data_IF_138256085822
#
_entry.id   IF_138256085822
#
_cell.length_a   1.000
_cell.length_b   1.000
_cell.length_c   1.000
_cell.angle_alpha   90.00
_cell.angle_beta   90.00
_cell.angle_gamma   90.00
#
_symmetry.space_group_name_H-M   'P 1'
#
loop_
_entity.id
_entity.type
_entity.pdbx_description
1 polymer ?
#
# COMPACT_ATOMS: atom_id res chain seq x y z
N UNK A 1 -0.57 -2.67 15.91
CA UNK A 1 0.18 -3.64 15.14
C UNK A 1 1.62 -2.89 14.99
N UNK A 2 2.45 -4.02 14.40
CA UNK A 2 3.78 -3.47 14.04
C UNK A 2 3.81 -4.02 12.52
N UNK A 3 4.70 -2.97 11.80
CA UNK A 3 4.68 -3.78 10.32
C UNK A 3 6.33 -3.52 10.46
N UNK A 4 6.98 -4.57 9.72
CA UNK A 4 8.38 -5.20 9.74
C UNK A 4 8.95 -5.20 8.41
N UNK A 5 9.69 -4.71 7.98
CA UNK A 5 9.94 -4.55 6.72
C UNK A 5 11.61 -5.25 6.68
N UNK A 6 11.70 -6.24 6.02
CA UNK A 6 13.18 -6.92 6.15
C UNK A 6 13.50 -7.52 4.49
N UNK A 7 14.50 -7.94 4.50
CA UNK A 7 15.12 -8.63 3.32
C UNK A 7 15.15 -10.16 3.31
N UNK A 8 14.32 -11.21 3.12
CA UNK A 8 13.80 -12.35 2.84
C UNK A 8 15.77 -12.96 2.82
N UNK A 9 16.47 -12.34 2.43
CA UNK A 9 17.85 -13.66 1.63
C UNK A 9 18.62 -13.37 3.18
N UNK A 10 18.33 -12.46 4.20
CA UNK A 10 19.28 -12.18 5.54
C UNK A 10 18.56 -12.86 6.55
N UNK A 11 17.16 -14.11 6.55
CA UNK A 11 16.42 -14.47 7.11
C UNK A 11 17.19 -15.80 6.92
N UNK A 12 17.64 -16.58 8.21
CA UNK A 12 18.18 -18.41 8.57
C UNK A 12 17.24 -18.65 8.35
N UNK A 13 17.13 -19.13 7.25
CA UNK A 13 15.82 -20.96 7.71
C UNK A 13 15.94 -21.55 7.58
N UNK A 14 15.14 -22.56 8.08
CA UNK A 14 15.66 -24.02 8.19
C UNK A 14 15.64 -24.60 7.27
N UNK A 15 16.25 -25.67 7.03
CA UNK A 15 15.86 -26.71 5.63
C UNK A 15 14.20 -27.12 5.45
N UNK A 16 13.65 -27.41 6.37
CA UNK A 16 12.33 -27.90 6.21
C UNK A 16 11.60 -25.98 5.61
N UNK A 17 11.55 -25.49 6.44
CA UNK A 17 11.39 -23.78 6.04
C UNK A 17 11.41 -23.44 4.91
N UNK A 18 12.75 -23.88 4.04
CA UNK A 18 13.46 -23.32 3.18
C UNK A 18 12.97 -24.37 1.58
N UNK A 19 12.89 -25.81 2.11
CA UNK A 19 11.80 -26.46 1.03
C UNK A 19 10.79 -26.22 1.02
N UNK A 20 9.51 -26.02 2.05
CA UNK A 20 8.37 -25.29 2.20
C UNK A 20 8.35 -23.82 1.24
N UNK A 21 9.36 -23.33 1.38
CA UNK A 21 9.31 -21.74 0.84
C UNK A 21 9.57 -22.22 -0.87
N UNK A 22 10.66 -22.81 -1.22
CA UNK A 22 10.66 -23.37 -2.14
C UNK A 22 9.30 -24.06 -3.24
N UNK A 23 9.21 -25.06 -2.70
CA UNK A 23 7.56 -25.50 -2.98
C UNK A 23 6.27 -24.61 -3.42
N UNK A 24 6.52 -23.42 -2.42
CA UNK A 24 5.13 -22.72 -2.56
C UNK A 24 5.35 -21.33 -3.83
N UNK A 25 6.75 -21.01 -4.05
CA UNK A 25 7.20 -20.70 -5.03
C UNK A 25 7.26 -21.36 -6.37
N UNK A 26 7.82 -22.49 -6.43
CA UNK A 26 7.06 -23.13 -7.71
C UNK A 26 5.83 -23.16 -7.95
N UNK A 27 5.04 -23.50 -7.12
CA UNK A 27 3.66 -23.22 -7.50
C UNK A 27 2.99 -22.01 -7.89
N UNK A 28 3.67 -20.86 -7.77
CA UNK A 28 3.39 -19.96 -8.09
C UNK A 28 2.13 -19.18 -7.17
N UNK A 29 1.96 -19.58 -6.21
CA UNK A 29 0.76 -19.49 -5.25
C UNK A 29 1.47 -18.09 -4.51
N UNK A 30 0.81 -17.09 -4.57
CA UNK A 30 0.76 -15.80 -4.01
C UNK A 30 -0.04 -15.57 -2.30
N UNK A 31 -0.57 -16.31 -2.27
CA UNK A 31 -1.69 -16.89 -0.84
C UNK A 31 -0.45 -17.77 -0.47
N UNK A 32 -0.12 -18.06 -0.99
CA UNK A 32 1.20 -19.35 0.05
C UNK A 32 1.61 -18.90 0.45
N UNK A 33 2.48 -18.07 -0.46
CA UNK A 33 3.94 -17.13 0.13
C UNK A 33 3.23 -16.35 0.82
N UNK A 34 2.46 -15.78 1.04
CA UNK A 34 1.83 -14.77 2.33
C UNK A 34 1.90 -15.93 3.47
N UNK A 35 1.05 -16.55 2.90
CA UNK A 35 1.09 -17.52 4.30
C UNK A 35 2.07 -18.02 5.04
N UNK A 36 3.41 -18.30 3.83
CA UNK A 36 4.49 -18.68 4.74
C UNK A 36 5.31 -17.65 5.57
N UNK A 37 5.29 -16.59 5.10
CA UNK A 37 6.18 -15.64 5.59
C UNK A 37 4.87 -14.97 7.06
N UNK A 38 3.81 -15.02 7.17
CA UNK A 38 3.17 -15.18 8.11
C UNK A 38 3.63 -16.09 9.22
N UNK A 39 3.39 -17.34 9.03
CA UNK A 39 3.10 -18.68 9.99
C UNK A 39 5.40 -18.92 10.42
N UNK A 40 6.13 -17.94 9.46
CA UNK A 40 7.54 -18.28 9.71
C UNK A 40 7.96 -16.63 10.10
N UNK A 41 6.72 -15.62 10.64
CA UNK A 41 7.19 -14.23 10.98
C UNK A 41 8.77 -14.39 12.14
N UNK A 42 8.79 -15.33 13.10
CA UNK A 42 9.75 -15.07 14.07
C UNK A 42 11.18 -15.22 13.58
N UNK A 43 11.09 -16.19 12.26
CA UNK A 43 12.44 -16.19 12.02
C UNK A 43 13.10 -14.65 10.83
N UNK A 44 12.23 -13.69 10.40
CA UNK A 44 12.59 -12.81 10.06
C UNK A 44 12.19 -11.97 10.82
N UNK A 45 11.61 -11.23 11.87
CA UNK A 45 11.66 -10.07 12.76
C UNK A 45 13.24 -9.82 13.28
N UNK A 46 14.09 -10.47 13.50
CA UNK A 46 15.27 -10.10 14.28
C UNK A 46 16.17 -9.30 12.95
N UNK A 47 15.51 -9.99 11.41
CA UNK A 47 16.39 -9.37 10.19
C UNK A 47 15.42 -8.16 9.59
N UNK A 48 14.42 -7.50 10.62
CA UNK A 48 13.88 -6.22 10.25
C UNK A 48 14.86 -4.94 9.87
N UNK A 49 14.91 -4.49 9.08
CA UNK A 49 15.42 -2.93 8.99
C UNK A 49 14.91 -1.66 8.75
N UNK A 50 13.42 -2.37 8.67
CA UNK A 50 12.75 -1.03 9.75
C UNK A 50 11.62 -1.63 10.14
N UNK A 51 11.07 -1.01 11.62
CA UNK A 51 9.92 -1.47 12.10
C UNK A 51 8.98 0.00 12.24
N UNK A 52 7.70 0.03 11.79
CA UNK A 52 7.16 0.99 11.90
C UNK A 52 5.57 0.28 12.91
N UNK A 53 5.17 1.42 13.92
CA UNK A 53 3.44 1.44 13.83
C UNK A 53 2.90 1.41 12.96
N UNK A 54 1.50 0.37 12.78
CA UNK A 54 0.47 0.70 12.06
C UNK A 54 -0.91 0.49 12.86
N UNK A 55 -2.32 1.36 12.27
CA UNK A 55 -3.16 1.67 12.65
C UNK A 55 -3.82 0.54 12.72
N UNK A 56 -4.76 0.17 13.84
CA UNK A 56 -5.86 -0.98 14.11
C UNK A 56 -6.37 -1.19 12.98
N UNK A 57 -6.68 -0.61 12.29
CA UNK A 57 -8.10 -0.93 11.22
C UNK A 57 -6.99 -1.69 9.86
N UNK A 58 -5.87 -0.83 9.48
CA UNK A 58 -4.67 -1.55 8.46
C UNK A 58 -4.83 -2.93 8.73
N UNK A 59 -4.34 -3.30 10.31
CA UNK A 59 -3.78 -4.77 10.40
C UNK A 59 -4.86 -5.50 10.20
N UNK A 60 -5.84 -5.06 11.15
CA UNK A 60 -7.31 -6.10 10.66
C UNK A 60 -7.66 -6.42 9.52
N UNK A 61 -7.58 -5.23 8.56
CA UNK A 61 -7.66 -5.46 7.06
C UNK A 61 -6.61 -6.45 6.32
N UNK A 62 -5.66 -6.42 7.12
CA UNK A 62 -4.40 -6.97 6.59
C UNK A 62 -4.46 -8.76 7.08
N UNK A 63 -5.27 -8.56 8.23
CA UNK A 63 -5.47 -10.00 9.02
C UNK A 63 -6.63 -10.97 7.96
N UNK A 64 -7.62 -9.91 7.95
CA UNK A 64 -8.62 -11.00 7.27
C UNK A 64 -8.42 -11.19 5.71
N UNK A 65 -6.97 -10.58 4.79
CA UNK A 65 -6.88 -10.75 3.42
C UNK A 65 -6.11 -11.59 3.41
N UNK A 66 -4.74 -11.92 4.33
CA UNK A 66 -3.95 -12.61 4.51
C UNK A 66 -4.36 -14.12 3.70
N UNK A 67 -3.84 -14.64 2.67
CA UNK A 67 -4.06 -16.13 2.11
C UNK A 67 -4.93 -16.38 1.58
N UNK A 68 -5.79 -15.15 1.37
CA UNK A 68 -7.51 -15.52 0.89
C UNK A 68 -7.30 -15.52 -0.25
N UNK A 69 -7.94 -16.46 -1.35
CA UNK A 69 -7.90 -16.89 -3.02
C UNK A 69 -8.21 -15.38 -3.55
N UNK A 70 -7.89 -15.64 -4.61
CA UNK A 70 -8.10 -14.35 -5.42
C UNK A 70 -9.31 -14.78 -5.75
N UNK A 71 -10.28 -13.40 -5.68
CA UNK A 71 -11.31 -13.66 -6.70
C UNK A 71 -11.15 -13.66 -8.37
N UNK A 72 -11.78 -14.34 -8.42
CA UNK A 72 -12.10 -14.69 -9.91
C UNK A 72 -13.01 -13.74 -10.20
N UNK A 73 -12.56 -13.36 -11.24
CA UNK A 73 -13.15 -12.17 -12.08
C UNK A 73 -14.54 -13.56 -13.21
N UNK A 74 -15.33 -12.62 -13.79
CA UNK A 74 -16.49 -13.47 -14.76
C UNK A 74 -15.75 -14.11 -15.80
N UNK A 75 -14.76 -13.74 -16.08
CA UNK A 75 -14.25 -14.27 -17.44
C UNK A 75 -12.91 -15.18 -16.89
N UNK A 76 -13.41 -16.28 -15.57
CA UNK A 76 -12.34 -17.01 -14.77
C UNK A 76 -10.79 -16.53 -14.33
N UNK A 77 -10.31 -15.53 -14.32
CA UNK A 77 -9.15 -14.83 -14.43
C UNK A 77 -8.96 -14.46 -13.10
N UNK A 78 -7.87 -15.05 -12.51
CA UNK A 78 -8.02 -15.31 -10.68
C UNK A 78 -7.31 -13.55 -10.73
N UNK A 79 -7.96 -12.56 -9.58
CA UNK A 79 -7.95 -11.22 -9.65
C UNK A 79 -6.46 -11.27 -8.27
N UNK A 80 -5.30 -10.97 -8.09
CA UNK A 80 -4.49 -11.05 -6.60
C UNK A 80 -5.05 -9.89 -5.98
N UNK A 81 -4.94 -10.72 -4.84
CA UNK A 81 -5.41 -9.77 -3.54
C UNK A 81 -3.98 -8.90 -3.67
N UNK A 82 -3.76 -7.91 -4.09
CA UNK A 82 -2.88 -7.05 -3.72
C UNK A 82 -2.89 -6.62 -2.13
N UNK A 83 -2.01 -6.52 -1.36
CA UNK A 83 -2.14 -6.29 -0.30
C UNK A 83 -1.11 -5.06 0.47
N UNK A 84 -2.24 -4.01 -0.71
CA UNK A 84 -1.37 -2.82 -0.46
C UNK A 84 -1.69 -1.89 0.80
N UNK A 85 -0.78 -1.64 1.51
CA UNK A 85 -0.50 -0.77 2.49
C UNK A 85 -0.06 0.72 2.39
N UNK A 86 -0.86 1.56 1.79
CA UNK A 86 -0.71 2.84 2.11
C UNK A 86 0.47 3.36 3.07
N UNK A 87 1.58 4.01 2.55
CA UNK A 87 2.34 4.78 3.45
C UNK A 87 3.00 5.99 3.27
N UNK A 88 3.36 6.61 3.74
CA UNK A 88 4.05 7.88 3.81
C UNK A 88 5.52 7.38 3.01
N UNK A 89 5.97 8.35 2.08
CA UNK A 89 7.27 8.87 1.52
C UNK A 89 8.62 8.55 2.51
N UNK A 90 9.41 7.86 2.39
CA UNK A 90 10.89 8.11 3.14
C UNK A 90 11.68 7.53 2.80
N UNK A 91 12.79 8.76 3.45
CA UNK A 91 14.14 8.81 2.40
C UNK A 91 14.86 7.48 2.45
N UNK A 92 15.86 7.57 1.45
CA UNK A 92 16.19 6.53 1.18
C UNK A 92 17.07 5.39 2.19
N UNK A 93 18.13 6.14 2.81
CA UNK A 93 19.15 6.20 3.88
C UNK A 93 18.60 5.81 5.26
N UNK A 94 18.05 6.54 5.42
CA UNK A 94 17.69 7.21 6.94
C UNK A 94 16.04 6.52 7.42
N UNK A 95 15.14 6.40 6.27
CA UNK A 95 13.84 6.10 5.88
C UNK A 95 12.78 6.90 7.57
N UNK A 96 13.50 8.26 7.33
CA UNK A 96 12.80 9.31 7.74
C UNK A 96 11.41 9.37 6.54
N UNK A 97 9.99 9.67 7.28
CA UNK A 97 9.42 9.97 6.42
C UNK A 97 9.04 11.81 6.18
N UNK A 98 8.40 11.88 5.06
CA UNK A 98 8.68 13.19 4.82
C UNK A 98 7.64 13.68 3.66
N UNK A 99 7.00 15.31 3.65
CA UNK A 99 6.17 15.63 2.78
C UNK A 99 6.85 15.89 1.50
N UNK A 100 7.18 15.14 0.70
CA UNK A 100 6.95 16.23 -0.88
C UNK A 100 6.46 17.53 -1.26
N UNK A 101 7.24 18.44 -1.72
CA UNK A 101 7.05 19.75 -1.59
C UNK A 101 6.07 19.94 -3.19
N UNK A 102 5.75 18.75 -3.88
CA UNK A 102 4.63 18.42 -4.72
C UNK A 102 3.31 18.38 -3.77
N UNK A 103 3.45 17.56 -3.09
CA UNK A 103 2.31 17.33 -2.36
C UNK A 103 1.52 18.26 -1.40
N UNK A 104 3.07 18.89 -1.05
CA UNK A 104 2.69 20.35 0.06
C UNK A 104 1.72 21.21 -0.93
N UNK A 105 2.79 21.72 -2.21
CA UNK A 105 1.26 22.59 -2.94
C UNK A 105 0.87 22.43 -3.30
N UNK A 106 0.30 21.51 -3.63
CA UNK A 106 -0.97 20.57 -4.21
C UNK A 106 -1.96 20.63 -3.05
N UNK A 107 -1.25 20.54 -1.95
CA UNK A 107 -2.38 20.62 -0.88
C UNK A 107 -3.06 21.99 -0.69
N UNK A 108 -2.17 23.08 -1.05
CA UNK A 108 -2.05 24.66 -0.72
C UNK A 108 -2.85 25.43 -1.42
N UNK A 109 -2.40 24.59 -3.16
CA UNK A 109 -2.84 25.44 -4.39
C UNK A 109 -4.63 24.67 -4.17
N UNK A 110 -5.35 23.30 -3.66
CA UNK A 110 -6.27 22.49 -3.33
C UNK A 110 -7.37 23.89 -2.30
N UNK A 111 -6.81 24.04 -1.35
CA UNK A 111 -7.21 24.85 -0.09
C UNK A 111 -7.58 26.41 -0.80
N UNK A 112 -6.90 26.35 -1.39
CA UNK A 112 -6.75 28.37 -2.32
C UNK A 112 -8.37 28.26 -2.81
N UNK A 113 -8.44 27.45 -3.83
CA UNK A 113 -9.17 26.90 -4.59
C UNK A 113 -10.65 27.01 -4.08
N UNK A 114 -10.44 25.97 -3.18
CA UNK A 114 -11.80 25.85 -2.25
C UNK A 114 -12.45 26.96 -1.69
N UNK A 115 -11.49 27.92 -1.37
CA UNK A 115 -11.67 28.94 -0.26
C UNK A 115 -12.38 30.26 -1.92
N UNK A 116 -11.62 30.38 -2.69
CA UNK A 116 -12.25 30.76 -3.60
C UNK A 116 -13.69 30.34 -4.50
N UNK A 117 -13.84 29.47 -4.19
CA UNK A 117 -14.89 28.82 -5.00
C UNK A 117 -15.76 28.85 -4.03
N UNK A 118 -15.86 28.98 -2.46
CA UNK A 118 -16.64 29.23 -0.76
C UNK A 118 -17.14 28.28 -0.55
N UNK A 119 -16.10 27.25 -0.55
CA UNK A 119 -16.58 26.06 0.02
C UNK A 119 -17.65 25.28 -0.47
N UNK A 120 -17.80 25.92 -2.10
CA UNK A 120 -18.92 24.80 -2.83
C UNK A 120 -18.83 23.64 -3.74
N UNK A 121 -19.58 22.36 -3.09
CA UNK A 121 -18.90 21.64 -4.03
C UNK A 121 -18.93 21.14 -5.26
N UNK A 122 -17.91 20.94 -5.94
CA UNK A 122 -17.86 21.57 -7.84
C UNK A 122 -19.23 20.47 -8.30
N UNK A 123 -19.99 20.43 -9.21
CA UNK A 123 -20.47 19.33 -9.92
C UNK A 123 -20.11 19.40 -11.21
N UNK A 124 -19.64 17.85 -11.85
CA UNK A 124 -18.95 17.63 -12.66
C UNK A 124 -20.07 17.02 -13.68
N UNK A 125 -20.40 17.25 -15.00
CA UNK A 125 -21.70 16.64 -15.43
C UNK A 125 -21.06 15.53 -16.12
N UNK A 126 -19.71 15.23 -16.51
CA UNK A 126 -19.23 14.07 -17.69
C UNK A 126 -17.32 13.69 -17.45
N UNK A 127 -17.17 14.44 -16.52
CA UNK A 127 -15.43 14.19 -16.58
C UNK A 127 -15.40 15.16 -15.42
N UNK A 128 -14.25 14.35 -15.07
CA UNK A 128 -13.97 14.79 -13.53
C UNK A 128 -12.64 15.66 -13.87
N UNK A 129 -11.84 15.01 -14.15
CA UNK A 129 -10.29 15.72 -14.44
C UNK A 129 -10.57 16.86 -15.42
N UNK A 130 -11.72 16.99 -16.28
CA UNK A 130 -11.65 18.12 -17.21
C UNK A 130 -12.33 18.79 -16.60
N UNK A 131 -13.63 19.24 -15.55
CA UNK A 131 -14.34 19.60 -15.04
C UNK A 131 -13.46 20.49 -13.78
N UNK A 132 -12.27 19.42 -13.23
CA UNK A 132 -11.17 20.06 -12.49
C UNK A 132 -10.36 21.80 -12.80
N UNK A 133 -10.24 21.65 -14.16
CA UNK A 133 -9.46 21.97 -14.88
C UNK A 133 -9.98 22.94 -15.26
N UNK A 134 -11.43 23.14 -15.80
CA UNK A 134 -12.32 24.36 -15.89
C UNK A 134 -12.48 25.07 -14.99
N UNK A 135 -12.88 24.70 -13.82
CA UNK A 135 -13.00 25.02 -12.21
C UNK A 135 -11.87 25.94 -12.07
N UNK A 136 -10.67 25.55 -12.09
CA UNK A 136 -9.37 26.13 -11.90
C UNK A 136 -9.51 27.23 -12.61
N UNK A 137 -9.05 27.25 -14.14
CA UNK A 137 -9.27 28.59 -14.99
C UNK A 137 -10.54 29.45 -14.66
N UNK A 138 -11.26 28.60 -14.24
CA UNK A 138 -12.35 29.99 -13.83
C UNK A 138 -12.72 31.24 -12.65
N UNK A 139 -11.87 30.57 -11.95
CA UNK A 139 -11.20 30.53 -10.35
C UNK A 139 -10.09 31.30 -10.42
N UNK A 140 -9.16 31.51 -11.17
CA UNK A 140 -7.79 31.78 -11.22
C UNK A 140 -7.52 33.16 -12.61
N UNK A 141 -7.97 32.88 -13.68
CA UNK A 141 -8.57 33.80 -14.80
C UNK A 141 -9.54 34.38 -15.01
#
# INVERSE_FOLDING_TARGET
GLLYGFDPSRAVLTDLQRSKLTDVARRGSLAGIQRFFRDNAAAFKPHAHVVMPVASGVAAQYEKRLGEAANLESSGRSVFNQLEIERHVFTGAQQQPFIPGTSFKGALRTAWLDELNGGRRPTYEDNVQRGSAQLEKRLLW
#
